data_IF_996321065925
#
_entry.id   IF_996321065925
#
_cell.length_a   1.000
_cell.length_b   1.000
_cell.length_c   1.000
_cell.angle_alpha   90.00
_cell.angle_beta   90.00
_cell.angle_gamma   90.00
#
_symmetry.space_group_name_H-M   'P 1'
#
loop_
_entity.id
_entity.type
_entity.pdbx_description
1 polymer ?
#
# COMPACT_ATOMS: atom_id res chain seq x y z
N UNK A 1 10.44 9.65 0.91
CA UNK A 1 9.53 9.18 0.36
C UNK A 1 8.16 9.44 1.02
N UNK A 2 7.86 8.76 2.43
CA UNK A 2 6.88 8.76 3.43
C UNK A 2 6.13 10.08 2.97
N UNK A 3 6.90 11.72 3.26
CA UNK A 3 5.98 12.47 3.51
C UNK A 3 5.65 12.83 1.66
N UNK A 4 6.49 12.41 1.05
CA UNK A 4 5.51 13.04 0.01
C UNK A 4 4.29 12.11 -0.76
N UNK A 5 4.53 10.93 0.25
CA UNK A 5 3.54 10.09 -0.54
C UNK A 5 2.05 10.66 0.29
N UNK A 6 2.14 11.12 1.26
CA UNK A 6 1.23 11.67 2.34
C UNK A 6 0.87 12.68 2.04
N UNK A 7 1.22 13.59 1.76
CA UNK A 7 1.06 15.11 1.16
C UNK A 7 0.02 15.20 -0.52
N UNK A 8 1.11 14.28 -1.23
CA UNK A 8 0.01 13.35 -2.59
C UNK A 8 -1.10 12.88 -1.68
N UNK A 9 -1.46 12.42 -0.68
CA UNK A 9 -2.86 11.63 -0.18
C UNK A 9 -3.53 12.89 0.09
N UNK A 10 -3.29 14.11 0.60
CA UNK A 10 -3.88 14.86 1.18
C UNK A 10 -3.86 15.72 -0.21
N UNK A 11 -3.59 16.27 -0.98
CA UNK A 11 -4.12 16.47 -2.46
C UNK A 11 -5.03 16.24 -2.70
N UNK A 12 -5.46 14.73 -2.63
CA UNK A 12 -6.57 13.85 -3.37
C UNK A 12 -7.43 13.69 -2.40
N UNK A 13 -7.43 14.45 -1.16
CA UNK A 13 -8.70 14.47 -0.57
C UNK A 13 -8.68 13.40 0.98
N UNK A 14 -7.61 12.95 1.13
CA UNK A 14 -7.34 11.87 1.78
C UNK A 14 -6.45 12.99 2.84
N UNK A 15 -6.95 13.12 4.43
CA UNK A 15 -6.81 13.83 5.61
C UNK A 15 -6.38 13.24 6.57
N UNK A 16 -6.97 11.80 6.62
CA UNK A 16 -6.47 10.92 8.03
C UNK A 16 -5.30 9.88 7.52
N UNK A 17 -4.26 10.50 7.07
CA UNK A 17 -3.22 10.02 6.57
C UNK A 17 -2.21 9.63 8.25
N UNK A 18 -1.32 8.16 8.26
CA UNK A 18 -0.84 8.08 9.02
C UNK A 18 0.12 7.33 8.58
N UNK A 19 1.47 7.53 9.49
CA UNK A 19 2.90 7.13 8.74
C UNK A 19 3.32 5.96 9.35
N UNK A 20 4.30 5.00 9.01
CA UNK A 20 4.87 4.22 9.84
C UNK A 20 6.73 3.94 9.02
N UNK A 21 7.33 3.96 10.21
CA UNK A 21 8.85 3.71 9.50
C UNK A 21 9.14 2.40 8.58
N UNK A 22 8.71 1.27 9.32
CA UNK A 22 8.94 0.05 8.20
C UNK A 22 7.84 -0.87 8.90
N UNK A 23 8.04 -1.78 8.13
CA UNK A 23 6.98 -2.98 8.30
C UNK A 23 6.19 -3.08 9.60
N UNK A 24 7.16 -3.02 10.60
CA UNK A 24 6.96 -3.54 12.01
C UNK A 24 6.21 -2.68 12.68
N UNK A 25 6.02 -1.20 12.14
CA UNK A 25 5.44 0.05 13.08
C UNK A 25 4.74 -0.12 12.19
N UNK A 26 4.17 -0.20 10.79
CA UNK A 26 3.12 0.03 9.98
C UNK A 26 1.51 -1.40 10.94
N UNK A 27 2.41 -2.40 10.49
CA UNK A 27 1.47 -3.74 11.59
C UNK A 27 0.93 -3.16 12.25
N UNK A 28 1.78 -2.49 13.75
CA UNK A 28 1.33 -2.48 14.94
C UNK A 28 0.69 -1.71 14.78
N UNK A 29 0.53 -0.80 13.82
CA UNK A 29 -0.69 0.91 13.36
C UNK A 29 -2.19 -0.04 13.07
N UNK A 30 -2.02 -1.02 12.33
CA UNK A 30 -3.07 -1.42 11.38
C UNK A 30 -4.16 -2.01 12.57
N UNK A 31 -3.12 -3.09 13.40
CA UNK A 31 -3.38 -3.48 14.33
C UNK A 31 -4.49 -2.83 15.60
N UNK A 32 -3.74 -1.58 15.43
CA UNK A 32 -4.55 -0.92 16.44
C UNK A 32 -5.65 0.21 16.48
N UNK A 33 -5.97 0.48 15.09
CA UNK A 33 -6.30 1.62 14.57
C UNK A 33 -7.08 0.88 13.17
N UNK A 34 -8.38 1.50 12.51
CA UNK A 34 -8.93 0.85 11.68
C UNK A 34 -8.58 1.99 10.56
N UNK A 35 -7.98 1.10 9.34
CA UNK A 35 -7.62 1.77 7.79
C UNK A 35 -8.45 1.39 6.57
N UNK A 36 -8.79 1.98 5.74
CA UNK A 36 -9.46 2.02 4.57
C UNK A 36 -8.32 1.32 3.31
N UNK A 37 -7.06 1.56 3.21
CA UNK A 37 -5.93 0.72 2.62
C UNK A 37 -5.19 1.39 3.04
N UNK A 38 -3.70 0.55 2.64
CA UNK A 38 -2.62 0.88 2.92
C UNK A 38 -1.36 1.09 1.57
N UNK A 39 -1.13 2.37 1.62
CA UNK A 39 0.21 2.32 0.69
C UNK A 39 1.73 2.21 1.38
N UNK A 40 1.75 0.99 0.90
CA UNK A 40 3.82 1.02 1.32
C UNK A 40 4.96 0.70 -0.16
N UNK A 41 5.81 1.32 0.91
CA UNK A 41 6.88 1.23 0.06
C UNK A 41 7.78 0.07 0.20
N UNK A 42 8.22 -0.74 -1.34
CA UNK A 42 8.81 -2.08 -0.94
C UNK A 42 9.91 -1.99 -0.19
N UNK A 43 10.58 -1.39 -0.33
CA UNK A 43 12.32 -1.41 0.29
C UNK A 43 12.17 -0.32 1.77
N UNK A 44 12.27 -1.02 3.12
CA UNK A 44 11.79 -0.50 4.21
C UNK A 44 12.96 -1.18 5.03
N UNK A 45 13.36 -0.50 6.85
CA UNK A 45 14.30 -1.03 7.30
C UNK A 45 13.44 -2.53 8.16
N UNK A 46 13.73 -3.34 8.75
CA UNK A 46 13.49 -4.34 9.57
C UNK A 46 12.16 -5.01 9.04
N UNK A 47 11.40 -4.91 8.35
CA UNK A 47 10.63 -5.20 7.81
C UNK A 47 10.32 -4.82 6.16
N UNK A 48 10.70 -5.20 5.20
CA UNK A 48 10.08 -4.98 3.54
C UNK A 48 8.75 -4.81 3.83
N UNK A 49 8.47 -4.17 2.62
CA UNK A 49 6.89 -3.99 2.52
C UNK A 49 6.18 -5.65 1.47
N UNK A 50 7.14 -6.37 0.95
CA UNK A 50 6.60 -7.38 0.58
C UNK A 50 5.93 -8.33 1.59
N UNK A 51 6.98 -8.36 2.81
CA UNK A 51 6.94 -9.40 3.64
C UNK A 51 5.48 -8.53 4.81
N UNK A 52 5.60 -7.48 4.98
CA UNK A 52 4.21 -6.58 5.55
C UNK A 52 3.36 -7.11 4.60
N UNK A 53 3.03 -7.06 3.43
CA UNK A 53 1.87 -7.23 3.01
C UNK A 53 1.67 -9.07 3.16
N UNK A 54 2.69 -9.76 3.11
CA UNK A 54 2.11 -11.06 3.44
C UNK A 54 1.53 -11.64 4.98
N UNK A 55 2.13 -10.27 6.07
CA UNK A 55 1.26 -10.20 7.14
C UNK A 55 -0.04 -10.05 7.12
N UNK A 56 -0.01 -9.27 6.28
CA UNK A 56 -1.63 -8.64 6.50
C UNK A 56 -2.45 -9.81 5.62
N UNK A 57 -2.24 -10.62 4.75
CA UNK A 57 -2.69 -11.18 4.43
C UNK A 57 -3.05 -12.29 5.45
N UNK A 58 -1.93 -12.47 5.78
CA UNK A 58 -2.19 -13.60 7.15
C UNK A 58 -3.00 -13.44 8.66
N UNK A 59 -3.69 -11.96 8.79
CA UNK A 59 -4.13 -11.50 9.80
C UNK A 59 -5.34 -11.88 9.17
N UNK A 60 -6.71 -12.42 10.10
CA UNK A 60 -7.91 -12.51 9.64
C UNK A 60 -8.64 -11.16 9.76
N UNK A 61 -8.00 -10.04 10.58
CA UNK A 61 -8.45 -8.61 10.94
C UNK A 61 -8.26 -7.79 9.50
N UNK A 62 -7.03 -8.13 9.29
CA UNK A 62 -5.99 -7.34 7.65
C UNK A 62 -6.64 -7.79 6.40
N UNK A 63 -7.06 -8.97 6.45
CA UNK A 63 -7.00 -9.54 4.95
C UNK A 63 -7.60 -9.48 3.85
N UNK A 64 -8.23 -8.40 3.75
CA UNK A 64 -9.43 -7.71 3.13
C UNK A 64 -8.93 -6.41 2.53
N UNK A 65 -8.21 -5.77 3.17
CA UNK A 65 -7.35 -4.26 3.47
C UNK A 65 -6.94 -3.78 2.09
N UNK A 66 -7.16 -3.34 1.43
CA UNK A 66 -6.54 -3.12 -0.14
C UNK A 66 -4.92 -2.33 0.47
N UNK A 67 -3.92 -2.86 -0.48
CA UNK A 67 -2.47 -2.47 -0.52
C UNK A 67 -2.29 -1.97 -1.69
N UNK A 68 -1.45 -0.84 -1.71
CA UNK A 68 -1.00 -0.87 -2.69
C UNK A 68 0.59 -0.48 -2.60
N UNK A 69 1.61 -1.26 -3.53
CA UNK A 69 2.50 -0.95 -3.44
C UNK A 69 3.33 -0.16 -4.17
N UNK A 70 4.58 0.18 -3.33
CA UNK A 70 5.29 1.86 -4.15
C UNK A 70 6.57 1.09 -4.37
N UNK A 71 7.43 1.06 -5.62
CA UNK A 71 8.56 0.49 -6.73
C UNK A 71 9.55 1.63 -6.60
N UNK A 72 10.82 0.82 -6.72
CA UNK A 72 11.51 2.03 -7.19
C UNK A 72 11.76 1.26 -8.85
N UNK A 73 11.89 0.18 -8.87
CA UNK A 73 12.15 -0.26 -9.80
C UNK A 73 10.88 -1.41 -10.59
N UNK A 74 10.25 -1.23 -11.88
CA UNK A 74 9.06 -2.34 -12.44
C UNK A 74 9.45 -3.46 -12.81
N UNK A 75 10.40 -4.11 -12.39
CA UNK A 75 11.07 -5.61 -12.45
C UNK A 75 10.23 -6.74 -12.34
N UNK A 76 9.71 -7.80 -13.44
CA UNK A 76 8.56 -8.68 -13.51
C UNK A 76 8.27 -9.37 -12.35
N UNK A 77 9.58 -10.11 -12.08
CA UNK A 77 9.63 -10.33 -10.79
C UNK A 77 8.88 -10.25 -9.38
N UNK A 78 9.44 -8.88 -9.32
CA UNK A 78 8.37 -7.84 -8.39
C UNK A 78 7.20 -7.73 -8.43
N UNK A 79 6.43 -7.17 -9.56
CA UNK A 79 5.56 -7.42 -10.31
C UNK A 79 4.55 -8.47 -9.45
N UNK A 80 5.13 -9.90 -10.16
CA UNK A 80 5.00 -10.79 -10.01
C UNK A 80 4.07 -11.91 -8.38
N UNK A 81 5.82 -11.39 -7.71
CA UNK A 81 5.65 -11.43 -6.38
C UNK A 81 4.92 -10.68 -5.43
N UNK A 82 4.48 -9.13 -5.41
CA UNK A 82 3.64 -8.53 -5.02
C UNK A 82 1.91 -9.08 -5.38
N UNK A 83 1.59 -9.40 -6.50
CA UNK A 83 0.46 -10.17 -7.14
C UNK A 83 0.24 -11.06 -6.35
N UNK A 84 1.35 -12.55 -6.24
CA UNK A 84 1.28 -13.64 -5.77
C UNK A 84 0.58 -13.32 -4.25
N UNK A 85 1.29 -12.31 -3.69
CA UNK A 85 1.53 -12.17 -2.29
C UNK A 85 -0.07 -11.40 -2.07
N UNK A 86 -0.96 -10.96 -2.60
CA UNK A 86 -2.22 -10.59 -2.63
C UNK A 86 -1.83 -8.88 -2.70
N UNK A 87 -0.66 -7.95 -3.28
CA UNK A 87 -1.12 -6.73 -3.72
C UNK A 87 -2.36 -6.46 -4.46
N UNK A 88 -3.04 -5.41 -4.50
CA UNK A 88 -4.11 -4.28 -4.53
C UNK A 88 -3.83 -3.79 -6.43
N UNK A 89 -2.22 -3.63 -6.36
CA UNK A 89 -1.68 -2.89 -7.46
C UNK A 89 -0.49 -2.62 -6.80
N UNK A 90 0.25 -1.81 -7.78
CA UNK A 90 1.80 -1.08 -7.63
C UNK A 90 1.96 -0.05 -8.29
N UNK A 91 2.79 1.18 -8.04
CA UNK A 91 3.28 2.33 -8.55
C UNK A 91 4.73 2.11 -8.56
N UNK A 92 5.18 2.57 -9.30
CA UNK A 92 6.96 2.96 -9.88
C UNK A 92 7.18 4.18 -9.44
N UNK A 93 8.27 4.44 -9.02
CA UNK A 93 8.45 5.58 -8.38
C UNK A 93 9.63 6.51 -9.57
N UNK A 94 9.54 7.59 -9.70
CA UNK A 94 8.36 8.60 -9.61
C UNK A 94 7.45 9.10 -9.92
N UNK A 95 6.18 9.13 -9.54
CA UNK A 95 4.91 9.38 -9.50
C UNK A 95 4.24 10.32 -9.23
N UNK A 96 3.36 10.91 -9.84
CA UNK A 96 2.63 12.23 -9.59
C UNK A 96 0.93 11.35 -9.10
N UNK A 97 0.54 12.50 -8.41
CA UNK A 97 -0.71 12.76 -7.85
C UNK A 97 -2.10 12.28 -8.72
N UNK A 98 -1.81 12.41 -9.67
CA UNK A 98 -2.91 11.80 -10.71
C UNK A 98 -2.65 10.19 -11.25
N UNK A 99 -1.45 9.90 -10.87
CA UNK A 99 -0.68 8.35 -11.47
C UNK A 99 -1.54 7.61 -10.09
N UNK A 100 -0.90 8.35 -8.60
CA UNK A 100 -1.40 7.91 -7.44
C UNK A 100 -2.83 7.59 -6.94
N UNK A 101 -3.68 8.83 -8.12
CA UNK A 101 -5.11 8.80 -8.02
C UNK A 101 -5.37 7.63 -8.84
N UNK A 102 -5.13 7.38 -9.80
CA UNK A 102 -5.59 6.22 -10.69
C UNK A 102 -5.49 4.98 -10.57
N UNK A 103 -4.47 4.78 -9.88
CA UNK A 103 -4.39 3.43 -9.20
C UNK A 103 -5.28 3.14 -8.10
N UNK A 104 -5.03 4.16 -7.27
CA UNK A 104 -6.17 3.95 -6.08
C UNK A 104 -8.15 4.14 -6.57
N UNK A 105 -8.03 4.56 -7.39
CA UNK A 105 -9.55 4.55 -8.18
C UNK A 105 -9.62 3.38 -8.51
N UNK A 106 -8.71 2.77 -9.31
CA UNK A 106 -8.62 1.28 -10.27
C UNK A 106 -9.00 0.41 -8.56
N UNK A 107 -8.11 0.44 -7.77
CA UNK A 107 -8.72 -0.65 -6.39
C UNK A 107 -9.82 -0.64 -6.40
N UNK A 108 -10.41 0.69 -5.71
CA UNK A 108 -11.85 1.26 -5.00
C UNK A 108 -13.03 0.52 -6.02
N UNK A 109 -12.54 0.74 -7.54
CA UNK A 109 -13.35 0.51 -8.39
C UNK A 109 -13.81 -1.22 -7.94
N UNK A 110 -13.15 -2.24 -8.63
CA UNK A 110 -12.67 -3.57 -7.88
C UNK A 110 -13.10 -4.18 -6.70
N UNK A 111 -12.86 -3.55 -5.72
CA UNK A 111 -13.52 -3.91 -4.37
C UNK A 111 -14.93 -3.87 -4.37
N UNK A 112 -15.70 -2.74 -5.11
CA UNK A 112 -17.05 -2.21 -5.57
C UNK A 112 -17.90 -3.52 -6.05
N UNK A 113 -17.47 -3.69 -7.46
CA UNK A 113 -18.12 -4.65 -8.25
C UNK A 113 -17.47 -6.05 -7.87
N UNK A 114 -16.51 -6.21 -7.07
CA UNK A 114 -15.93 -7.61 -7.06
C UNK A 114 -16.67 -8.04 -5.56
N UNK A 115 -17.51 -7.68 -4.84
CA UNK A 115 -18.06 -7.32 -3.69
C UNK A 115 -17.27 -7.64 -2.51
#
# INVERSE_FOLDING_TARGET
>A
MRRIVRNLLKELGYTNVDEAEDGVQGLQKLRSDTFDFVVSDWNMPNMDGLTMLQEIRKDPALAKLPVLMVTAEAKKENIVAAAQAGANGYVVKPFTAATLDEKLGKIFEKLEAGG
#
